data_IF_014160119986
#
_entry.id   IF_014160119986
#
_cell.length_a   1.000
_cell.length_b   1.000
_cell.length_c   1.000
_cell.angle_alpha   90.00
_cell.angle_beta   90.00
_cell.angle_gamma   90.00
#
_symmetry.space_group_name_H-M   'P 1'
#
loop_
_entity.id
_entity.type
_entity.pdbx_description
1 polymer ?
#
# COMPACT_ATOMS: atom_id res chain seq x y z
N UNK A 1 -8.79 -12.37 -29.78
CA UNK A 1 -9.31 -12.14 -28.52
C UNK A 1 -9.02 -11.46 -27.51
N UNK A 2 -9.81 -10.64 -26.96
CA UNK A 2 -9.22 -9.43 -26.22
C UNK A 2 -9.02 -9.73 -24.55
N UNK A 3 -7.97 -9.59 -24.24
CA UNK A 3 -7.63 -9.75 -22.58
C UNK A 3 -8.49 -8.60 -21.99
N UNK A 4 -9.52 -9.17 -21.76
CA UNK A 4 -10.79 -8.30 -20.42
C UNK A 4 -9.27 -7.69 -19.58
N UNK A 5 -9.05 -6.27 -19.92
CA UNK A 5 -8.19 -5.51 -18.82
C UNK A 5 -9.21 -4.89 -18.32
N UNK A 6 -8.96 -5.00 -16.61
CA UNK A 6 -10.00 -4.44 -15.78
C UNK A 6 -10.02 -3.87 -14.50
N UNK A 7 -10.85 -3.05 -14.09
CA UNK A 7 -10.25 -2.41 -12.72
C UNK A 7 -11.50 -3.26 -11.56
N UNK A 8 -12.01 -4.21 -12.07
CA UNK A 8 -12.75 -5.23 -11.46
C UNK A 8 -11.77 -6.39 -10.44
N UNK A 9 -12.56 -6.32 -9.62
CA UNK A 9 -12.27 -7.38 -8.06
C UNK A 9 -12.96 -8.02 -7.71
N UNK A 10 -12.29 -9.15 -6.58
CA UNK A 10 -12.99 -10.19 -5.91
C UNK A 10 -12.26 -9.58 -4.00
N UNK A 11 -13.21 -9.26 -3.23
CA UNK A 11 -13.05 -8.94 -1.59
C UNK A 11 -13.71 -10.18 -0.29
N UNK A 12 -12.50 -9.92 0.39
CA UNK A 12 -12.76 -10.88 1.64
C UNK A 12 -12.40 -10.43 2.78
N UNK A 13 -13.19 -10.87 3.79
CA UNK A 13 -12.39 -10.06 5.21
C UNK A 13 -13.02 -11.09 6.47
N UNK A 14 -11.93 -10.70 7.23
CA UNK A 14 -12.68 -11.12 8.48
C UNK A 14 -14.05 -11.70 9.18
N UNK A 15 -14.61 -10.66 8.68
CA UNK A 15 -16.09 -11.19 8.84
C UNK A 15 -17.08 -11.60 7.90
N UNK A 16 -16.48 -11.58 6.73
CA UNK A 16 -17.32 -12.36 5.94
C UNK A 16 -15.90 -13.22 4.77
N UNK A 17 -15.80 -14.52 5.07
CA UNK A 17 -14.62 -15.13 4.54
C UNK A 17 -15.22 -15.50 3.15
N UNK A 18 -16.36 -14.92 2.44
CA UNK A 18 -17.00 -15.61 1.52
C UNK A 18 -15.80 -14.08 0.20
N UNK A 19 -15.12 -15.22 -0.80
CA UNK A 19 -15.09 -13.81 -1.92
C UNK A 19 -15.95 -13.62 -2.75
N UNK A 20 -16.57 -11.90 -2.72
CA UNK A 20 -17.48 -11.97 -3.22
C UNK A 20 -16.91 -10.75 -4.45
N UNK A 21 -17.45 -10.48 -5.65
CA UNK A 21 -16.94 -9.93 -7.08
C UNK A 21 -17.77 -8.22 -5.93
N UNK A 22 -17.21 -7.28 -6.00
CA UNK A 22 -17.31 -5.76 -5.76
C UNK A 22 -18.20 -5.10 -7.09
N UNK A 23 -19.03 -4.30 -6.70
CA UNK A 23 -19.74 -3.47 -7.34
C UNK A 23 -19.11 -1.82 -7.81
N UNK A 24 -17.75 -2.17 -7.25
CA UNK A 24 -16.51 -0.67 -7.71
C UNK A 24 -15.70 -1.21 -8.21
N UNK A 25 -15.12 -0.66 -8.92
CA UNK A 25 -13.64 -0.77 -9.12
C UNK A 25 -13.05 -0.65 -8.23
N UNK A 26 -11.42 -0.86 -8.30
CA UNK A 26 -10.31 -0.96 -7.96
C UNK A 26 -10.09 0.47 -7.50
N UNK A 27 -9.94 1.18 -8.56
CA UNK A 27 -9.96 2.90 -8.14
C UNK A 27 -10.68 3.80 -7.94
N UNK A 28 -12.42 3.23 -7.91
CA UNK A 28 -12.87 4.19 -7.07
C UNK A 28 -12.89 4.68 -5.69
N UNK A 29 -13.46 5.84 -5.46
CA UNK A 29 -12.71 6.75 -4.34
C UNK A 29 -14.09 6.41 -3.47
N UNK A 30 -15.15 5.28 -3.90
CA UNK A 30 -15.83 5.12 -2.51
C UNK A 30 -15.49 3.37 -2.72
N UNK A 31 -14.87 2.81 -2.63
CA UNK A 31 -14.46 1.69 -2.85
C UNK A 31 -13.51 1.47 -1.83
N UNK A 32 -13.11 0.13 -1.69
CA UNK A 32 -12.31 -0.69 -0.47
C UNK A 32 -11.07 0.13 -0.37
N UNK A 33 -10.03 0.26 -1.61
CA UNK A 33 -8.94 0.52 -1.62
C UNK A 33 -8.41 2.15 -1.00
N UNK A 34 -9.74 2.99 -1.61
CA UNK A 34 -9.57 3.98 -1.65
C UNK A 34 -10.03 4.43 -0.12
N UNK A 35 -11.24 4.20 0.44
CA UNK A 35 -11.41 4.18 1.87
C UNK A 35 -10.01 3.65 2.86
N UNK A 36 -9.52 2.49 2.93
CA UNK A 36 -8.39 1.98 3.19
C UNK A 36 -7.63 3.41 3.33
N UNK A 37 -6.74 4.01 1.88
CA UNK A 37 -6.42 5.05 2.17
C UNK A 37 -6.69 6.59 2.49
N UNK A 38 -8.03 6.30 2.68
CA UNK A 38 -8.47 7.86 2.86
C UNK A 38 -7.57 8.61 4.03
N UNK A 39 -6.55 8.15 5.13
CA UNK A 39 -5.69 9.09 6.03
C UNK A 39 -4.61 9.58 5.48
N UNK A 40 -4.21 8.75 4.57
CA UNK A 40 -3.25 9.25 3.42
C UNK A 40 -3.46 10.55 2.07
N UNK A 41 -4.55 10.19 1.64
CA UNK A 41 -5.18 11.12 1.21
C UNK A 41 -5.48 12.85 1.79
N UNK A 42 -5.58 12.43 2.80
CA UNK A 42 -6.15 13.20 3.89
C UNK A 42 -5.02 13.96 5.15
N UNK A 43 -3.83 13.20 4.49
CA UNK A 43 -2.56 13.38 5.78
C UNK A 43 -2.34 14.73 6.50
N UNK A 44 -2.62 15.92 5.26
CA UNK A 44 -2.95 17.35 5.89
C UNK A 44 -3.92 17.47 6.66
N UNK A 45 -4.75 17.13 7.04
CA UNK A 45 -5.71 16.59 8.04
C UNK A 45 -5.55 15.75 9.45
N UNK A 46 -4.83 14.69 9.18
CA UNK A 46 -4.62 14.40 9.91
C UNK A 46 -3.82 14.41 11.35
N UNK A 47 -3.51 14.17 12.55
CA UNK A 47 -2.75 14.51 13.70
C UNK A 47 -1.52 14.16 14.04
N UNK A 48 -0.72 14.90 14.32
CA UNK A 48 0.54 14.75 14.54
C UNK A 48 1.52 13.48 14.67
N UNK A 49 0.20 12.45 15.26
CA UNK A 49 0.82 11.24 15.59
C UNK A 49 0.54 10.40 14.34
N UNK A 50 -0.16 10.96 12.84
CA UNK A 50 -0.33 10.42 12.16
C UNK A 50 0.82 9.48 11.05
N UNK A 51 1.74 8.76 10.99
CA UNK A 51 2.83 8.35 10.04
C UNK A 51 2.43 7.34 8.47
N UNK A 52 3.16 7.57 7.89
CA UNK A 52 3.28 6.70 6.66
C UNK A 52 4.32 6.37 6.21
N UNK A 53 4.50 5.20 5.65
CA UNK A 53 5.96 4.52 4.47
C UNK A 53 4.48 3.76 3.45
N UNK A 54 5.18 4.31 2.34
CA UNK A 54 5.01 3.48 1.12
C UNK A 54 5.78 3.02 0.65
N UNK A 55 6.21 1.71 0.19
CA UNK A 55 7.02 1.64 -0.70
C UNK A 55 7.11 0.67 -1.79
N UNK A 56 8.01 0.54 -2.72
CA UNK A 56 7.56 -0.20 -4.06
C UNK A 56 9.20 -0.19 -4.76
N UNK A 57 9.62 -1.50 -5.00
CA UNK A 57 10.17 -1.40 -6.00
C UNK A 57 10.55 -1.07 -7.36
N UNK A 58 9.25 -0.76 -7.76
CA UNK A 58 9.17 0.03 -9.35
C UNK A 58 7.72 1.25 -8.88
N UNK A 59 8.75 2.34 -8.37
CA UNK A 59 7.86 3.46 -7.91
C UNK A 59 7.68 4.27 -9.22
N UNK A 60 6.38 5.44 -8.92
CA UNK A 60 5.86 5.61 -10.18
C UNK A 60 6.70 6.76 -10.74
N UNK A 61 7.77 7.17 -10.73
CA UNK A 61 8.85 8.03 -11.19
C UNK A 61 9.50 7.35 -11.94
N UNK A 62 9.08 6.00 -12.79
CA UNK A 62 9.74 5.28 -13.46
C UNK A 62 11.33 4.91 -13.56
N UNK A 63 11.94 4.87 -12.72
CA UNK A 63 13.33 4.73 -11.94
C UNK A 63 13.15 3.35 -11.32
N UNK A 64 12.92 2.27 -11.80
CA UNK A 64 13.31 1.24 -11.22
C UNK A 64 14.24 1.14 -10.33
N UNK A 65 14.18 0.61 -9.01
CA UNK A 65 15.32 0.92 -7.90
C UNK A 65 16.27 -0.57 -8.73
N UNK A 66 17.32 -0.75 -7.75
CA UNK A 66 18.53 -1.29 -7.87
C UNK A 66 17.86 -2.52 -7.95
N UNK A 67 18.53 -3.78 -8.40
CA UNK A 67 17.78 -5.57 -8.30
C UNK A 67 18.27 -5.84 -7.58
N UNK A 68 18.90 -5.31 -6.41
CA UNK A 68 19.72 -5.58 -5.40
C UNK A 68 18.83 -5.38 -4.16
N UNK A 69 17.61 -5.00 -4.21
CA UNK A 69 16.53 -4.78 -3.05
C UNK A 69 15.43 -5.36 -3.67
N UNK A 70 14.84 -5.54 -2.37
CA UNK A 70 13.54 -6.62 -2.45
C UNK A 70 12.62 -6.30 -3.21
N UNK A 71 12.11 -7.49 -3.77
CA UNK A 71 11.11 -7.51 -4.91
C UNK A 71 9.39 -7.20 -4.09
N UNK A 72 9.69 -6.14 -3.58
CA UNK A 72 8.45 -6.25 -1.86
C UNK A 72 7.59 -4.76 -2.50
N UNK A 73 6.56 -4.39 -2.01
CA UNK A 73 5.38 -3.16 -2.44
C UNK A 73 4.48 -3.30 -1.68
N UNK A 74 4.22 -2.42 -1.11
CA UNK A 74 3.01 -1.96 0.36
C UNK A 74 3.34 -0.59 1.00
N UNK A 75 2.27 -0.65 1.85
CA UNK A 75 1.82 0.83 2.26
C UNK A 75 1.47 0.57 3.84
N UNK A 76 2.27 1.02 4.68
CA UNK A 76 2.05 1.23 6.09
C UNK A 76 1.85 2.57 6.99
N UNK A 77 0.55 2.96 7.25
CA UNK A 77 -0.07 3.74 7.90
C UNK A 77 -0.18 3.10 9.44
N UNK A 78 -0.04 4.59 10.13
CA UNK A 78 0.41 4.41 11.67
C UNK A 78 -0.51 5.54 12.03
N UNK A 79 -1.34 5.39 13.42
CA UNK A 79 -1.75 6.50 14.39
C UNK A 79 -1.03 5.98 15.42
N UNK A 80 -2.11 6.94 16.59
CA UNK A 80 -1.69 6.14 18.01
C UNK A 80 -1.73 5.18 18.80
N UNK A 81 -2.82 4.52 17.89
CA UNK A 81 -3.53 3.17 18.47
C UNK A 81 -3.18 2.40 17.64
N UNK A 82 -2.95 2.04 16.37
CA UNK A 82 -3.06 1.06 15.40
C UNK A 82 -2.25 1.38 14.15
N UNK A 83 -1.48 0.45 13.87
CA UNK A 83 -0.59 0.27 12.48
C UNK A 83 -1.78 -0.45 11.37
N UNK A 84 -1.74 -0.05 10.07
CA UNK A 84 -2.27 -0.84 8.81
C UNK A 84 -1.49 -0.86 8.24
N UNK A 85 -0.90 -1.95 8.08
CA UNK A 85 -0.01 -2.68 6.38
C UNK A 85 -0.63 -3.55 5.11
N UNK A 86 -0.64 -3.00 4.66
CA UNK A 86 -1.37 -2.94 3.06
C UNK A 86 -0.01 -3.70 2.22
N UNK A 87 0.15 -4.82 1.76
CA UNK A 87 0.80 -5.29 1.20
C UNK A 87 0.68 -5.59 -0.52
N UNK A 88 0.97 -5.45 -1.29
CA UNK A 88 0.39 -5.53 -2.70
C UNK A 88 1.24 -6.35 -3.88
N UNK A 89 0.67 -6.26 -5.07
CA UNK A 89 2.16 -6.64 -6.21
C UNK A 89 2.23 -5.38 -6.77
N UNK A 90 0.79 -4.15 -7.13
CA UNK A 90 0.56 -3.46 -8.13
C UNK A 90 2.39 -2.35 -8.20
N UNK A 91 2.59 -2.56 -9.49
CA UNK A 91 3.74 -1.35 -9.42
C UNK A 91 3.34 -0.27 -10.06
N UNK A 92 4.24 0.79 -9.27
CA UNK A 92 3.66 2.59 -9.57
C UNK A 92 2.79 3.13 -8.98
N UNK A 93 2.46 2.08 -7.77
CA UNK A 93 1.89 2.26 -6.56
C UNK A 93 2.53 2.84 -5.52
N UNK A 94 1.46 4.27 -5.13
CA UNK A 94 0.45 4.46 -5.31
C UNK A 94 0.84 5.87 -6.39
N UNK A 95 -0.03 5.76 -7.74
CA UNK A 95 -0.18 6.24 -8.62
C UNK A 95 0.47 8.00 -8.44
N UNK A 96 -0.41 8.28 -7.83
CA UNK A 96 0.05 10.06 -7.03
C UNK A 96 -0.66 10.03 -5.65
N UNK A 97 -0.45 10.87 -5.23
CA UNK A 97 -0.92 11.70 -3.74
C UNK A 97 -2.24 11.70 -3.57
N UNK A 98 -3.38 11.49 -4.76
CA UNK A 98 -4.53 12.32 -4.74
C UNK A 98 -5.48 10.91 -5.00
N UNK A 99 -6.47 10.87 -4.28
CA UNK A 99 -7.79 10.22 -4.04
C UNK A 99 -8.53 9.74 -5.58
N UNK A 100 -8.60 10.53 -6.50
CA UNK A 100 -9.18 10.65 -8.05
C UNK A 100 -7.66 10.12 -9.15
N UNK A 101 -6.49 9.45 -8.65
CA UNK A 101 -5.93 9.23 -9.39
C UNK A 101 -4.82 8.69 -8.79
N UNK A 102 -5.28 7.85 -7.92
CA UNK A 102 -3.74 6.92 -6.84
C UNK A 102 -3.43 5.36 -7.71
N UNK A 103 -4.66 4.74 -8.14
CA UNK A 103 -4.30 3.36 -8.42
C UNK A 103 -3.55 3.42 -10.50
N UNK A 104 -2.53 3.07 -10.78
CA UNK A 104 -2.04 3.04 -11.99
C UNK A 104 -2.51 2.09 -13.03
N UNK A 105 -2.08 2.87 -14.30
CA UNK A 105 -3.06 2.56 -15.45
C UNK A 105 -2.37 0.72 -15.72
N UNK A 106 -1.24 0.79 -15.47
CA UNK A 106 -0.36 -0.33 -16.00
C UNK A 106 -1.20 -1.86 -15.04
N UNK A 107 -1.60 -1.72 -13.65
CA UNK A 107 -2.78 -2.32 -12.63
C UNK A 107 -3.57 -2.77 -13.59
N UNK A 108 -4.05 -2.69 -14.69
CA UNK A 108 -5.49 -3.08 -15.32
C UNK A 108 -5.10 -3.98 -16.76
N UNK A 109 -3.39 -4.09 -16.34
CA UNK A 109 -3.23 -5.40 -17.86
C UNK A 109 -3.07 -6.48 -16.86
N UNK A 110 -2.47 -6.49 -15.68
CA UNK A 110 -2.16 -8.01 -15.11
C UNK A 110 -3.04 -7.92 -13.65
N UNK A 111 -3.59 -9.30 -13.24
CA UNK A 111 -4.07 -9.20 -11.80
C UNK A 111 -3.23 -8.84 -10.90
N UNK A 112 -3.60 -7.96 -9.70
CA UNK A 112 -3.21 -7.79 -8.43
C UNK A 112 -3.80 -8.41 -7.37
N UNK A 113 -2.73 -8.38 -6.49
CA UNK A 113 -3.38 -9.07 -4.97
C UNK A 113 -3.06 -7.68 -4.07
N UNK A 114 -4.13 -7.19 -3.32
CA UNK A 114 -3.76 -6.56 -2.21
C UNK A 114 -4.43 -7.23 -0.54
N UNK A 115 -3.43 -7.00 0.43
CA UNK A 115 -4.00 -7.71 1.54
C UNK A 115 -3.57 -6.56 2.78
N UNK A 116 -4.41 -6.58 3.39
CA UNK A 116 -4.50 -5.45 4.23
C UNK A 116 -4.54 -6.05 5.93
N UNK A 117 -3.93 -6.08 6.89
CA UNK A 117 -3.85 -6.60 8.18
C UNK A 117 -3.69 -5.30 9.19
N UNK A 118 -5.03 -5.04 9.94
CA UNK A 118 -4.83 -4.27 11.16
C UNK A 118 -4.05 -4.47 12.56
N UNK A 119 -2.84 -4.10 13.10
CA UNK A 119 -2.25 -4.28 13.91
C UNK A 119 -2.41 -3.33 15.16
N UNK A 120 -1.93 -3.44 16.50
CA UNK A 120 -1.86 -2.33 17.34
C UNK A 120 -0.60 -1.39 17.19
N UNK A 121 -0.24 -0.06 17.28
CA UNK A 121 1.19 1.02 16.96
C UNK A 121 2.14 0.28 18.06
N UNK A 122 1.81 -0.32 18.96
CA UNK A 122 3.22 -0.80 19.44
C UNK A 122 3.49 -2.07 18.42
N UNK A 123 3.17 -2.71 17.44
CA UNK A 123 3.88 -3.88 16.44
C UNK A 123 4.80 -2.45 15.29
N UNK A 124 4.65 -1.66 15.33
CA UNK A 124 5.29 -0.58 14.34
C UNK A 124 6.86 -1.12 14.08
N UNK A 125 7.67 -0.80 15.77
CA UNK A 125 9.14 -1.13 15.66
C UNK A 125 9.26 -2.46 14.90
N UNK A 126 8.64 -3.50 15.19
CA UNK A 126 8.85 -4.55 14.38
C UNK A 126 8.46 -4.89 12.70
N UNK A 127 7.54 -4.45 12.13
CA UNK A 127 7.29 -3.59 10.94
C UNK A 127 8.54 -2.72 10.62
N UNK A 128 8.81 -1.71 10.79
CA UNK A 128 10.37 -0.85 10.48
C UNK A 128 11.44 -1.97 11.11
N UNK A 129 11.75 -2.79 11.41
CA UNK A 129 13.22 -3.62 11.15
C UNK A 129 12.77 -4.67 9.92
N UNK A 130 11.73 -5.24 9.96
CA UNK A 130 11.05 -5.90 8.73
C UNK A 130 11.54 -5.47 7.36
N UNK A 131 11.05 -3.71 7.05
CA UNK A 131 11.37 -2.79 6.00
C UNK A 131 12.92 -2.50 6.26
N UNK A 132 13.64 -2.88 7.04
CA UNK A 132 15.11 -2.16 7.57
C UNK A 132 16.13 -3.32 7.55
N UNK A 133 15.98 -4.42 7.39
CA UNK A 133 16.94 -5.31 7.61
C UNK A 133 17.78 -5.65 6.27
N UNK A 134 19.39 -5.51 6.02
CA UNK A 134 20.02 -6.54 5.12
C UNK A 134 21.20 -6.39 5.81
N UNK A 135 22.14 -7.76 5.38
CA UNK A 135 23.30 -7.67 4.50
C UNK A 135 23.28 -8.62 3.13
N UNK A 136 22.10 -9.99 3.50
CA UNK A 136 21.76 -11.12 2.32
C UNK A 136 20.67 -11.90 2.56
N UNK A 137 19.35 -10.69 2.90
CA UNK A 137 17.94 -11.55 3.56
C UNK A 137 16.67 -10.27 3.27
N UNK A 138 16.87 -9.38 2.38
CA UNK A 138 16.08 -8.66 1.64
C UNK A 138 14.20 -8.68 1.73
N UNK A 139 14.57 -7.46 2.37
CA UNK A 139 13.36 -6.51 2.10
C UNK A 139 14.05 -5.17 2.28
N UNK A 140 14.40 -4.54 1.72
CA UNK A 140 14.98 -3.04 1.46
C UNK A 140 14.02 -3.01 0.56
N UNK A 141 13.39 -1.48 1.41
CA UNK A 141 11.90 -0.93 0.98
C UNK A 141 12.76 0.19 -0.02
N UNK A 142 12.40 -0.66 -1.39
CA UNK A 142 13.74 0.21 -2.52
C UNK A 142 12.80 1.63 -2.81
N UNK A 143 12.47 2.43 -2.57
CA UNK A 143 11.70 3.84 -2.49
C UNK A 143 11.04 4.02 -1.51
N UNK A 144 11.01 5.24 -0.78
CA UNK A 144 10.23 4.99 0.59
C UNK A 144 9.81 6.81 0.52
N UNK A 145 8.64 6.56 0.90
CA UNK A 145 7.60 7.64 0.58
C UNK A 145 7.20 8.05 2.09
N UNK A 146 7.97 8.98 2.69
CA UNK A 146 7.67 9.11 4.36
C UNK A 146 7.28 10.18 5.16
N UNK A 147 6.33 10.35 5.78
CA UNK A 147 5.80 11.75 6.76
C UNK A 147 5.79 11.58 8.18
N UNK A 148 6.28 11.88 9.06
CA UNK A 148 5.94 12.04 10.33
C UNK A 148 6.71 10.48 11.22
N UNK A 149 7.57 10.14 11.02
CA UNK A 149 8.37 9.27 11.77
C UNK A 149 8.83 9.31 12.42
N UNK A 150 8.68 10.66 12.91
CA UNK A 150 9.80 10.78 14.08
C UNK A 150 10.53 10.22 15.65
N UNK A 151 9.23 9.10 15.84
CA UNK A 151 9.82 8.60 17.25
C UNK A 151 8.88 7.09 17.20
N UNK A 152 8.41 6.21 15.85
CA UNK A 152 8.10 5.29 16.31
C UNK A 152 8.14 3.75 15.36
N UNK A 153 9.33 4.18 14.40
CA UNK A 153 9.95 2.80 13.81
C UNK A 153 12.13 2.88 13.98
#
# INVERSE_FOLDING_TARGET
TGVKKGFDYVYTDSTNQNLRRNNKHVNNQAGVLANTLKPYFEKDKQSSDFGFIAYNDQPPNENSVSSTHGHSKGFVMIDEDNVVWLLHSTPRFPFSHESNNFYPKNGERNAQIFMCVTLKSTESAEIGKILTQDPEGEISASFVLEKNLKTTL
#
